data_IF_645342883666
#
_entry.id   IF_645342883666
#
_cell.length_a   1.000
_cell.length_b   1.000
_cell.length_c   1.000
_cell.angle_alpha   90.00
_cell.angle_beta   90.00
_cell.angle_gamma   90.00
#
_symmetry.space_group_name_H-M   'P 1'
#
loop_
_entity.id
_entity.type
_entity.pdbx_description
1 polymer ?
#
# COMPACT_ATOMS: atom_id res chain seq x y z
N UNK A 1 -25.19 -20.55 2.74
CA UNK A 1 -24.47 -19.39 3.77
C UNK A 1 -24.37 -18.45 2.96
N UNK A 2 -25.23 -17.22 2.97
CA UNK A 2 -24.94 -16.01 1.98
C UNK A 2 -23.86 -15.46 2.35
N UNK A 3 -23.03 -14.99 1.01
CA UNK A 3 -21.92 -13.87 1.65
C UNK A 3 -22.19 -12.84 2.32
N UNK A 4 -23.14 -12.18 2.94
CA UNK A 4 -22.89 -11.33 4.16
C UNK A 4 -22.68 -11.74 5.35
N UNK A 5 -23.40 -12.80 5.18
CA UNK A 5 -23.69 -13.77 6.80
C UNK A 5 -22.23 -14.48 6.72
N UNK A 6 -21.64 -14.75 5.91
CA UNK A 6 -19.93 -15.45 5.90
C UNK A 6 -19.10 -13.75 6.45
N UNK A 7 -19.41 -12.61 5.49
CA UNK A 7 -18.82 -11.43 6.22
C UNK A 7 -18.71 -10.84 7.49
N UNK A 8 -20.33 -10.70 7.87
CA UNK A 8 -20.30 -10.33 8.95
C UNK A 8 -19.84 -11.42 10.33
N UNK A 9 -19.98 -12.69 10.14
CA UNK A 9 -19.64 -13.75 11.14
C UNK A 9 -18.43 -13.89 11.32
N UNK A 10 -17.65 -13.56 10.42
CA UNK A 10 -16.03 -14.31 10.22
C UNK A 10 -14.93 -13.21 9.89
N UNK A 11 -15.28 -12.07 9.43
CA UNK A 11 -14.34 -10.70 9.29
C UNK A 11 -14.67 -9.83 10.07
N UNK A 12 -13.34 -8.95 10.24
CA UNK A 12 -13.43 -8.06 11.25
C UNK A 12 -13.27 -7.11 10.60
N UNK A 13 -14.54 -5.90 11.31
CA UNK A 13 -15.03 -4.95 10.16
C UNK A 13 -14.08 -3.55 10.61
N UNK A 14 -13.61 -3.31 9.39
CA UNK A 14 -12.42 -1.94 9.74
C UNK A 14 -13.43 -0.74 9.31
N UNK A 15 -14.74 -1.07 9.06
CA UNK A 15 -15.39 0.27 8.97
C UNK A 15 -16.67 -0.15 9.91
N UNK A 16 -17.49 0.53 9.93
CA UNK A 16 -18.76 0.23 10.82
C UNK A 16 -19.72 0.23 9.78
N UNK A 17 -19.71 1.08 8.40
CA UNK A 17 -20.60 1.33 7.18
C UNK A 17 -20.28 0.32 5.83
N UNK A 18 -19.65 -0.89 5.89
CA UNK A 18 -19.18 -1.39 4.80
C UNK A 18 -20.16 -1.03 3.80
N UNK A 19 -19.60 -1.02 2.30
CA UNK A 19 -20.66 -0.62 1.07
C UNK A 19 -21.41 -1.97 0.80
N UNK A 20 -20.60 -3.81 1.22
CA UNK A 20 -21.22 -4.73 1.14
C UNK A 20 -21.69 -5.06 -0.05
N UNK A 21 -20.84 -4.75 -1.00
CA UNK A 21 -20.92 -4.99 -2.57
C UNK A 21 -20.71 -6.30 -2.75
N UNK A 22 -21.65 -7.21 -2.75
CA UNK A 22 -21.10 -9.03 -3.25
C UNK A 22 -21.06 -8.82 -4.70
N UNK A 23 -19.47 -8.52 -4.71
CA UNK A 23 -18.65 -8.64 -5.85
C UNK A 23 -18.60 -10.20 -6.69
N UNK A 24 -19.00 -10.19 -8.24
CA UNK A 24 -19.53 -11.25 -8.69
C UNK A 24 -17.82 -11.45 -9.92
N UNK A 25 -17.79 -10.79 -10.33
CA UNK A 25 -16.18 -10.52 -11.21
C UNK A 25 -16.03 -8.57 -11.51
N UNK A 26 -14.94 -8.10 -11.90
CA UNK A 26 -14.77 -7.36 -12.32
C UNK A 26 -13.80 -6.87 -13.77
N UNK A 27 -13.72 -5.81 -14.57
CA UNK A 27 -13.10 -5.86 -15.65
C UNK A 27 -13.21 -4.68 -16.28
N UNK A 28 -12.13 -4.45 -16.78
CA UNK A 28 -12.01 -2.43 -17.25
C UNK A 28 -12.55 -2.01 -16.40
N UNK A 29 -12.99 -0.56 -16.50
CA UNK A 29 -13.43 0.03 -15.22
C UNK A 29 -14.90 -0.38 -14.71
N UNK A 30 -15.09 -1.81 -15.04
CA UNK A 30 -16.58 -2.27 -14.05
C UNK A 30 -16.43 -3.34 -13.21
N UNK A 31 -17.45 -3.47 -12.42
CA UNK A 31 -17.69 -3.83 -11.02
C UNK A 31 -19.05 -4.81 -11.11
N UNK A 32 -19.34 -5.86 -11.73
CA UNK A 32 -20.28 -6.74 -11.51
C UNK A 32 -20.81 -7.34 -10.82
N UNK A 33 -21.74 -7.16 -9.70
CA UNK A 33 -22.55 -7.87 -8.46
C UNK A 33 -23.34 -8.74 -8.89
N UNK A 34 -23.37 -9.83 -8.08
CA UNK A 34 -24.00 -11.54 -8.02
C UNK A 34 -25.33 -11.30 -8.42
N UNK A 35 -25.86 -10.17 -8.27
CA UNK A 35 -27.28 -9.86 -9.12
C UNK A 35 -27.44 -9.29 -10.43
N UNK A 36 -26.17 -9.26 -10.60
CA UNK A 36 -25.74 -8.75 -12.76
C UNK A 36 -25.93 -7.17 -13.01
N UNK A 37 -25.87 -6.60 -11.71
CA UNK A 37 -25.73 -5.12 -12.11
C UNK A 37 -24.33 -5.12 -12.14
N UNK A 38 -24.22 -3.53 -12.55
CA UNK A 38 -22.45 -3.01 -13.47
C UNK A 38 -22.61 -1.99 -12.85
N UNK A 39 -21.59 -1.40 -12.11
CA UNK A 39 -21.29 -0.35 -11.37
C UNK A 39 -19.62 0.16 -12.25
N UNK A 40 -19.75 1.33 -12.60
CA UNK A 40 -18.59 1.88 -12.53
C UNK A 40 -17.32 1.99 -11.57
N UNK A 41 -16.13 1.26 -11.19
CA UNK A 41 -15.66 1.72 -10.41
C UNK A 41 -14.75 2.93 -10.66
N UNK A 42 -14.96 3.64 -9.82
CA UNK A 42 -14.25 5.50 -9.37
C UNK A 42 -13.35 4.86 -8.49
N UNK A 43 -13.33 4.03 -7.65
CA UNK A 43 -12.53 3.84 -6.41
C UNK A 43 -11.37 3.60 -6.77
N UNK A 44 -11.15 2.84 -7.89
CA UNK A 44 -9.87 1.68 -8.64
C UNK A 44 -9.50 1.13 -7.24
N UNK A 45 -9.92 0.50 -6.50
CA UNK A 45 -9.40 -0.31 -5.22
C UNK A 45 -8.36 0.86 -4.37
N UNK A 46 -8.78 2.51 -4.06
CA UNK A 46 -8.11 2.90 -3.19
C UNK A 46 -6.70 3.49 -4.70
N UNK A 47 -7.43 3.73 -5.89
CA UNK A 47 -6.12 4.63 -6.92
C UNK A 47 -5.24 3.44 -7.11
N UNK A 48 -5.30 2.04 -6.97
CA UNK A 48 -4.11 1.34 -7.31
C UNK A 48 -4.41 0.19 -8.89
N UNK A 49 -5.87 0.33 -9.01
CA UNK A 49 -6.11 -0.05 -10.69
C UNK A 49 -6.29 0.69 -11.92
N UNK A 50 -5.39 1.40 -11.74
CA UNK A 50 -4.88 2.56 -12.93
C UNK A 50 -4.79 1.66 -14.68
N UNK A 51 -5.13 0.97 -13.99
CA UNK A 51 -5.22 0.30 -15.93
C UNK A 51 -6.45 -0.34 -15.96
N UNK A 52 -7.46 -0.64 -14.97
CA UNK A 52 -8.62 -1.30 -14.85
C UNK A 52 -8.67 -3.02 -14.57
N UNK A 53 -9.59 -3.21 -13.60
CA UNK A 53 -9.61 -4.83 -13.18
C UNK A 53 -9.19 -5.71 -14.62
N UNK A 54 -8.25 -7.06 -13.98
CA UNK A 54 -8.41 -7.87 -14.92
C UNK A 54 -8.10 -7.42 -16.38
N UNK A 55 -6.51 -6.44 -16.02
CA UNK A 55 -5.85 -5.96 -17.17
C UNK A 55 -5.31 -7.33 -18.38
N UNK A 56 -5.49 -7.70 -19.66
CA UNK A 56 -5.51 -9.30 -19.97
C UNK A 56 -3.70 -9.43 -19.74
N UNK A 57 -2.80 -7.95 -20.16
CA UNK A 57 -1.50 -8.48 -20.00
C UNK A 57 -0.91 -9.00 -19.00
N UNK A 58 -1.32 -8.42 -17.81
CA UNK A 58 -0.94 -8.15 -16.53
C UNK A 58 -2.01 -9.53 -16.14
N UNK A 59 -2.28 -9.85 -16.20
CA UNK A 59 -2.93 -11.49 -16.12
C UNK A 59 -2.39 -12.49 -16.81
N UNK A 60 -1.92 -12.30 -18.00
CA UNK A 60 -1.01 -13.30 -18.75
C UNK A 60 0.38 -13.44 -18.42
N UNK A 61 0.87 -12.30 -17.87
CA UNK A 61 2.10 -12.30 -17.24
C UNK A 61 2.52 -13.28 -15.81
N UNK A 62 1.02 -12.49 -15.13
CA UNK A 62 0.77 -13.69 -14.36
C UNK A 62 0.57 -15.17 -14.21
N UNK A 63 0.33 -15.60 -15.15
CA UNK A 63 0.08 -16.64 -15.24
C UNK A 63 0.95 -17.42 -15.69
N UNK A 64 1.66 -17.06 -16.61
CA UNK A 64 3.22 -17.32 -16.96
C UNK A 64 4.20 -17.67 -15.48
N UNK A 65 4.41 -16.45 -14.61
CA UNK A 65 4.70 -16.71 -13.57
C UNK A 65 4.33 -17.82 -12.75
N UNK A 66 2.96 -18.10 -12.24
CA UNK A 66 2.39 -19.04 -11.72
C UNK A 66 2.90 -20.17 -12.22
N UNK A 67 2.99 -20.80 -13.37
CA UNK A 67 3.37 -21.79 -13.92
C UNK A 67 4.52 -22.21 -14.01
N UNK A 68 5.76 -20.89 -13.81
CA UNK A 68 7.47 -21.03 -13.49
C UNK A 68 7.46 -21.32 -11.85
N UNK A 69 7.12 -20.37 -10.94
CA UNK A 69 7.21 -20.54 -9.26
C UNK A 69 6.12 -19.01 -8.84
N UNK A 70 5.73 -19.58 -8.09
CA UNK A 70 4.95 -18.32 -6.89
C UNK A 70 6.18 -17.63 -5.63
N UNK A 71 6.62 -18.76 -4.93
CA UNK A 71 7.33 -18.66 -4.74
C UNK A 71 8.59 -19.61 -4.23
N UNK A 72 9.87 -19.10 -3.93
CA UNK A 72 10.92 -20.45 -3.85
C UNK A 72 11.87 -19.70 -2.39
N UNK A 73 12.47 -18.32 -2.48
CA UNK A 73 13.37 -18.08 -1.37
C UNK A 73 12.96 -16.27 -1.17
N UNK A 74 12.69 -15.98 -0.20
CA UNK A 74 13.16 -14.19 -0.21
C UNK A 74 14.06 -13.84 -0.82
N UNK A 75 13.46 -12.51 -1.21
CA UNK A 75 14.56 -11.78 -2.37
C UNK A 75 16.19 -11.56 -1.24
N UNK A 76 16.91 -11.19 -1.98
CA UNK A 76 18.56 -11.08 -1.53
C UNK A 76 19.27 -12.30 -1.41
N UNK A 77 18.51 -13.77 -1.10
CA UNK A 77 19.75 -14.71 -1.43
C UNK A 77 19.23 -15.65 -2.87
N UNK A 78 18.26 -15.59 -3.24
CA UNK A 78 18.29 -15.96 -5.28
C UNK A 78 18.24 -14.68 -5.84
N UNK A 79 18.95 -15.25 -6.26
CA UNK A 79 18.03 -14.12 -8.37
C UNK A 79 16.94 -14.46 -8.91
N UNK A 80 15.68 -13.62 -8.60
CA UNK A 80 14.64 -13.94 -9.16
C UNK A 80 14.10 -12.56 -10.23
N UNK A 81 13.83 -12.98 -11.69
CA UNK A 81 13.95 -12.49 -12.57
C UNK A 81 12.61 -11.04 -12.62
N UNK A 82 11.85 -11.85 -12.00
CA UNK A 82 10.98 -10.46 -11.83
C UNK A 82 11.17 -9.19 -11.03
N UNK A 83 12.25 -9.62 -9.78
CA UNK A 83 12.26 -8.68 -8.79
C UNK A 83 12.98 -7.48 -9.92
N UNK A 84 14.27 -8.52 -10.33
CA UNK A 84 15.64 -7.54 -10.85
C UNK A 84 14.94 -6.71 -11.96
N UNK A 85 14.17 -7.32 -12.86
CA UNK A 85 13.65 -6.62 -14.08
C UNK A 85 12.83 -5.18 -13.31
N UNK A 86 12.34 -5.65 -12.05
CA UNK A 86 11.27 -4.25 -11.48
C UNK A 86 11.85 -3.28 -11.00
N UNK A 87 13.52 -3.98 -10.88
CA UNK A 87 14.66 -3.22 -9.84
C UNK A 87 14.95 -1.99 -11.11
N UNK A 88 15.64 -2.31 -12.08
CA UNK A 88 15.95 -2.06 -13.40
C UNK A 88 15.02 -0.98 -14.00
N UNK A 89 13.57 -1.25 -14.09
CA UNK A 89 12.47 -0.77 -14.92
C UNK A 89 12.40 0.69 -13.83
N UNK A 90 11.86 0.31 -12.60
CA UNK A 90 12.42 1.48 -11.72
C UNK A 90 13.45 2.41 -11.69
N UNK A 91 14.67 1.85 -11.57
CA UNK A 91 15.76 2.68 -11.46
C UNK A 91 15.61 3.48 -13.09
N UNK A 92 15.33 2.87 -14.21
CA UNK A 92 15.18 3.40 -15.82
C UNK A 92 14.16 5.01 -15.68
N UNK A 93 13.34 4.71 -14.89
CA UNK A 93 12.29 6.08 -14.60
C UNK A 93 12.28 7.00 -13.55
N UNK A 94 13.68 6.87 -12.77
CA UNK A 94 14.01 7.57 -11.77
C UNK A 94 14.78 8.29 -11.67
N UNK A 95 15.43 9.98 -11.14
CA UNK A 95 16.59 10.24 -11.73
C UNK A 95 17.86 8.91 -10.74
N UNK A 96 19.05 9.43 -11.18
CA UNK A 96 19.96 8.61 -11.29
C UNK A 96 20.94 7.95 -9.75
N UNK A 97 20.40 9.61 -9.06
CA UNK A 97 21.06 8.93 -7.40
C UNK A 97 19.96 7.73 -6.44
N UNK A 98 18.30 7.79 -7.35
CA UNK A 98 17.15 6.56 -7.28
C UNK A 98 17.46 4.93 -7.59
N UNK A 99 18.63 4.96 -7.36
CA UNK A 99 19.14 3.46 -8.86
C UNK A 99 18.80 2.27 -7.74
N UNK A 100 18.45 2.26 -6.77
CA UNK A 100 18.19 0.72 -6.14
C UNK A 100 16.92 0.69 -5.21
N UNK A 101 15.92 -0.31 -5.33
CA UNK A 101 14.78 -0.67 -4.29
C UNK A 101 15.28 -1.51 -3.82
N UNK A 102 14.38 -1.23 -2.49
CA UNK A 102 14.34 -2.23 -1.36
C UNK A 102 12.42 -2.70 -1.44
N UNK A 103 12.11 -4.04 -1.93
CA UNK A 103 10.65 -4.23 -2.04
C UNK A 103 10.42 -4.78 -0.67
N UNK A 104 9.17 -3.99 -0.42
CA UNK A 104 8.07 -4.56 0.73
C UNK A 104 6.62 -5.00 0.44
N UNK A 105 6.27 -5.55 1.23
CA UNK A 105 5.17 -6.59 0.91
C UNK A 105 3.51 -5.32 1.20
N UNK A 106 3.78 -4.27 1.87
CA UNK A 106 2.91 -3.16 1.78
C UNK A 106 3.45 -2.29 2.32
N UNK A 107 2.87 -0.49 2.00
CA UNK A 107 3.00 0.50 2.11
C UNK A 107 3.33 0.71 3.55
N UNK A 108 2.89 0.23 4.52
CA UNK A 108 2.70 0.56 5.71
C UNK A 108 4.64 -0.16 6.33
N UNK A 109 4.85 -1.41 5.68
CA UNK A 109 6.21 -1.69 5.64
C UNK A 109 7.41 -0.81 4.82
N UNK A 110 6.97 -0.16 4.07
CA UNK A 110 7.88 0.28 3.05
C UNK A 110 7.81 2.09 3.96
N UNK A 111 7.53 2.32 4.39
CA UNK A 111 7.03 3.62 5.65
C UNK A 111 7.88 3.14 6.86
N UNK A 112 7.92 1.81 7.27
CA UNK A 112 8.73 1.49 8.41
C UNK A 112 10.27 1.27 8.33
N UNK A 113 10.55 0.83 6.82
CA UNK A 113 11.74 0.52 6.17
C UNK A 113 12.42 2.00 5.82
N UNK A 114 11.57 2.75 5.78
CA UNK A 114 12.11 4.03 5.19
C UNK A 114 12.61 4.94 6.62
N UNK A 115 11.90 4.39 7.81
CA UNK A 115 11.96 5.48 9.54
C UNK A 115 13.52 4.63 9.92
N UNK A 116 13.46 3.48 9.87
CA UNK A 116 14.36 2.53 10.38
C UNK A 116 15.71 2.97 9.15
N UNK A 117 15.76 3.15 8.03
CA UNK A 117 16.71 3.43 7.26
C UNK A 117 17.12 4.85 7.44
N UNK A 118 16.26 6.15 7.54
CA UNK A 118 16.53 7.52 7.78
C UNK A 118 17.02 7.12 9.04
N UNK A 119 16.85 6.64 10.25
CA UNK A 119 17.23 6.90 11.82
C UNK A 119 19.20 6.10 12.03
N UNK A 120 19.14 5.09 11.03
CA UNK A 120 20.15 4.48 10.83
C UNK A 120 21.41 5.34 9.93
N UNK A 121 20.85 6.31 9.06
CA UNK A 121 22.03 7.09 8.32
C UNK A 121 22.36 8.43 8.78
N UNK A 122 20.87 8.85 9.68
CA UNK A 122 21.22 10.50 10.30
C UNK A 122 21.86 10.49 11.66
N UNK A 123 21.34 9.17 12.36
CA UNK A 123 21.57 9.25 13.91
C UNK A 123 20.71 9.74 14.45
N UNK A 124 19.44 10.71 13.87
CA UNK A 124 18.39 11.13 14.46
C UNK A 124 17.25 10.19 15.09
N UNK A 125 16.33 10.78 15.88
CA UNK A 125 15.11 10.08 16.46
C UNK A 125 13.62 10.32 15.79
N UNK A 126 13.75 11.62 15.83
CA UNK A 126 12.69 12.63 15.35
C UNK A 126 12.20 12.34 13.55
N UNK A 127 10.96 13.11 13.80
CA UNK A 127 10.62 12.83 11.97
C UNK A 127 9.97 14.61 11.82
N UNK A 128 9.82 14.87 10.74
CA UNK A 128 8.85 15.76 10.44
C UNK A 128 8.17 15.00 9.14
N UNK A 129 7.12 15.53 9.78
CA UNK A 129 5.98 14.93 8.38
C UNK A 129 4.63 15.74 8.17
N UNK A 130 3.99 15.47 7.06
CA UNK A 130 3.04 16.59 6.66
C UNK A 130 1.61 16.15 7.57
N UNK A 131 1.03 17.17 7.85
CA UNK A 131 -0.54 17.54 8.52
C UNK A 131 -1.15 16.49 7.47
N UNK A 132 -2.06 16.00 8.08
CA UNK A 132 -3.45 15.07 7.11
C UNK A 132 -2.77 14.28 6.17
N UNK A 133 -1.65 13.46 6.14
CA UNK A 133 -0.87 12.40 5.46
C UNK A 133 -1.55 10.80 6.06
N UNK A 134 -1.39 9.77 5.14
CA UNK A 134 -1.88 8.81 5.60
C UNK A 134 -0.75 7.68 5.04
N UNK A 135 0.47 7.16 6.18
CA UNK A 135 1.58 6.40 6.22
C UNK A 135 1.29 4.94 6.66
N UNK A 136 -0.15 4.36 6.88
CA UNK A 136 -0.31 3.14 7.38
C UNK A 136 -0.49 2.65 8.61
N UNK A 137 -0.89 1.75 8.84
CA UNK A 137 -1.63 1.14 10.61
C UNK A 137 -0.25 0.64 11.16
N UNK A 138 1.01 0.53 11.21
CA UNK A 138 2.10 -0.23 11.81
C UNK A 138 2.32 0.94 13.00
N UNK A 139 2.66 0.71 13.92
CA UNK A 139 2.87 1.25 14.93
C UNK A 139 4.48 2.49 14.40
N UNK A 140 4.70 2.09 13.49
CA UNK A 140 5.77 3.33 12.92
C UNK A 140 5.31 4.46 12.29
N UNK A 141 4.63 3.60 11.18
CA UNK A 141 4.04 5.11 9.63
C UNK A 141 2.78 5.46 10.82
N UNK A 142 2.26 5.19 11.61
CA UNK A 142 0.89 5.48 12.13
C UNK A 142 1.38 6.60 13.15
N UNK A 143 2.80 6.45 13.53
CA UNK A 143 3.52 8.03 14.58
C UNK A 143 3.45 9.26 13.40
N UNK A 144 3.84 8.89 12.43
CA UNK A 144 3.80 10.05 11.02
C UNK A 144 2.37 10.28 10.90
N UNK A 145 1.30 10.66 11.54
CA UNK A 145 -0.24 10.48 11.00
C UNK A 145 -0.30 11.39 12.21
N UNK A 146 -0.83 12.37 11.74
CA UNK A 146 -1.36 14.16 12.31
C UNK A 146 -3.18 13.46 13.02
N UNK A 147 -3.83 13.04 12.65
CA UNK A 147 -5.28 12.75 12.69
C UNK A 147 -5.67 11.31 14.03
N UNK A 148 -5.96 12.43 14.99
CA UNK A 148 -6.45 11.98 15.98
C UNK A 148 -7.19 10.25 15.65
N UNK A 149 -8.40 11.22 14.47
CA UNK A 149 -9.18 9.53 14.26
C UNK A 149 -8.10 8.34 14.34
N UNK A 150 -7.26 8.22 13.64
CA UNK A 150 -6.03 7.24 13.29
C UNK A 150 -5.13 6.62 14.73
N UNK A 151 -4.93 7.65 15.18
CA UNK A 151 -3.97 7.75 16.25
C UNK A 151 -4.16 7.73 17.56
N UNK A 152 -5.38 8.45 18.02
CA UNK A 152 -5.22 8.36 19.89
C UNK A 152 -5.75 7.17 20.28
N UNK A 153 -6.36 6.55 19.95
CA UNK A 153 -6.60 4.68 20.55
C UNK A 153 -5.26 3.80 20.97
N UNK A 154 -4.45 4.49 19.95
CA UNK A 154 -3.06 3.76 20.04
C UNK A 154 -1.57 4.38 20.59
N UNK A 155 -1.78 5.35 21.26
CA UNK A 155 -1.09 6.10 22.36
C UNK A 155 -0.15 4.98 23.33
N UNK A 156 0.82 5.23 23.38
CA UNK A 156 1.90 6.16 23.21
C UNK A 156 2.27 5.10 21.72
N UNK A 157 2.82 6.44 20.80
CA UNK A 157 3.09 5.80 19.41
C UNK A 157 4.69 6.03 19.65
N UNK A 158 5.50 5.17 18.75
CA UNK A 158 7.06 4.96 18.88
C UNK A 158 7.80 6.33 18.11
N UNK A 159 7.42 7.29 17.84
CA UNK A 159 8.32 8.33 17.78
C UNK A 159 7.73 9.42 18.06
N UNK A 160 8.71 10.79 17.98
CA UNK A 160 8.24 11.86 18.15
C UNK A 160 8.42 12.26 16.79
N UNK A 161 7.10 13.06 16.48
CA UNK A 161 7.07 13.36 14.80
C UNK A 161 6.40 14.93 15.47
N UNK A 162 7.32 15.81 14.28
CA UNK A 162 6.52 17.51 13.91
C UNK A 162 5.90 17.39 12.68
N UNK A 163 4.62 17.85 12.94
CA UNK A 163 3.99 17.68 11.85
C UNK A 163 3.44 19.06 11.16
N UNK A 164 3.78 19.32 9.81
CA UNK A 164 4.50 20.64 8.74
C UNK A 164 3.07 20.73 8.24
N UNK A 165 2.40 21.82 8.23
CA UNK A 165 1.19 21.95 6.67
C UNK A 165 2.11 21.81 5.20
N UNK A 166 0.99 21.08 4.66
CA UNK A 166 1.37 21.39 3.22
C UNK A 166 1.69 22.71 2.35
N UNK A 167 3.18 22.71 1.78
CA UNK A 167 3.75 23.95 1.36
C UNK A 167 4.00 25.07 1.63
N UNK A 168 3.58 24.67 3.58
CA UNK A 168 4.74 25.91 4.84
C UNK A 168 5.96 25.20 4.45
N UNK A 169 6.89 25.92 4.20
CA UNK A 169 8.00 26.07 3.47
C UNK A 169 8.72 26.53 5.36
N UNK A 170 8.08 27.99 5.51
CA UNK A 170 8.44 28.49 6.98
C UNK A 170 8.56 27.40 8.45
N UNK A 171 7.73 26.64 8.13
CA UNK A 171 7.78 25.26 9.12
C UNK A 171 8.51 24.99 9.41
N UNK A 172 9.28 24.12 7.99
CA UNK A 172 10.77 23.63 8.24
C UNK A 172 11.67 24.07 8.82
N UNK A 173 11.73 25.23 8.88
CA UNK A 173 12.98 25.95 9.71
C UNK A 173 12.94 25.93 10.92
#
# INVERSE_FOLDING_TARGET
>A
MNQRKLFSKYLAPTSHYPLGLEVKKAKGEFITATNDEEYYDLISGISVCSLGHNHPEIIKAAKAQLDEHMHVMVYGEYLQKPQDLLGETLASLLPDSLNSSYFMTSGTEAIDAAMKLAKRVTKKTSFAAHTMAYHGTGQGPMSLMSSEYYTDKYRPLISQTYFIEQNDIQGLE
#
